data_IF_865439515166
#
_entry.id   IF_865439515166
#
_cell.length_a   1.000
_cell.length_b   1.000
_cell.length_c   1.000
_cell.angle_alpha   90.00
_cell.angle_beta   90.00
_cell.angle_gamma   90.00
#
_symmetry.space_group_name_H-M   'P 1'
#
loop_
_entity.id
_entity.type
_entity.pdbx_description
1 polymer ?
#
# COMPACT_ATOMS: atom_id res chain seq x y z
N UNK A 1 51.83 55.08 -7.13
CA UNK A 1 51.03 54.72 -5.89
C UNK A 1 50.44 53.24 -6.84
N UNK A 2 50.36 52.17 -6.40
CA UNK A 2 49.92 51.29 -7.70
C UNK A 2 48.02 50.64 -6.76
N UNK A 3 47.41 50.32 -7.86
CA UNK A 3 45.89 50.61 -7.76
C UNK A 3 45.83 48.87 -6.80
N UNK A 4 44.99 48.60 -6.11
CA UNK A 4 45.00 47.12 -5.65
C UNK A 4 43.36 46.87 -6.24
N UNK A 5 43.37 45.82 -7.21
CA UNK A 5 42.00 45.73 -7.62
C UNK A 5 41.42 44.36 -5.74
N UNK A 6 40.42 44.73 -5.69
CA UNK A 6 39.41 43.93 -4.85
C UNK A 6 38.19 42.92 -5.96
N UNK A 7 38.96 41.84 -5.80
CA UNK A 7 38.21 40.99 -6.51
C UNK A 7 36.66 40.31 -5.87
N UNK A 8 35.81 40.70 -5.99
CA UNK A 8 34.44 40.52 -5.14
C UNK A 8 34.25 39.20 -5.76
N UNK A 9 34.65 37.94 -5.32
CA UNK A 9 33.63 36.60 -5.33
C UNK A 9 32.30 36.55 -5.19
N UNK A 10 31.23 36.51 -5.73
CA UNK A 10 29.85 36.00 -5.93
C UNK A 10 29.79 34.59 -5.47
N UNK A 11 29.65 34.40 -4.38
CA UNK A 11 29.35 32.65 -3.84
C UNK A 11 28.07 32.49 -4.77
N UNK A 12 27.93 31.89 -5.25
CA UNK A 12 26.62 31.11 -6.18
C UNK A 12 26.36 30.32 -5.26
N UNK A 13 24.77 30.60 -4.45
CA UNK A 13 24.17 29.81 -4.20
C UNK A 13 23.46 28.69 -4.41
N UNK A 14 23.38 27.61 -4.84
CA UNK A 14 23.07 26.67 -5.53
C UNK A 14 21.39 26.00 -4.37
N UNK A 15 20.24 27.04 -4.71
CA UNK A 15 19.10 26.64 -4.64
C UNK A 15 19.15 25.31 -4.94
N UNK A 16 19.20 24.47 -4.32
CA UNK A 16 18.48 22.73 -4.19
C UNK A 16 16.81 23.14 -4.90
N UNK A 17 16.77 22.62 -5.62
CA UNK A 17 15.52 22.29 -6.30
C UNK A 17 14.89 21.53 -5.82
N UNK A 18 14.14 21.00 -5.13
CA UNK A 18 13.50 20.12 -4.31
C UNK A 18 12.94 19.16 -5.93
N UNK A 19 13.22 17.96 -6.03
CA UNK A 19 12.69 17.26 -7.27
C UNK A 19 11.30 17.41 -7.06
N UNK A 20 10.23 18.44 -8.04
CA UNK A 20 9.01 18.46 -7.63
C UNK A 20 8.71 17.00 -7.97
N UNK A 21 8.62 15.94 -7.56
CA UNK A 21 8.12 14.79 -7.63
C UNK A 21 6.65 15.17 -7.29
N UNK A 22 6.00 16.16 -8.55
CA UNK A 22 4.61 16.20 -8.12
C UNK A 22 3.42 15.11 -8.05
N UNK A 23 3.62 14.62 -7.20
CA UNK A 23 2.50 13.60 -6.41
C UNK A 23 1.54 14.77 -6.51
N UNK A 24 1.66 15.42 -6.93
CA UNK A 24 0.18 16.28 -6.50
C UNK A 24 -1.02 16.41 -7.38
N UNK A 25 -0.97 15.04 -7.84
CA UNK A 25 -2.55 14.56 -8.69
C UNK A 25 -2.62 13.24 -8.34
N UNK A 26 -2.06 13.04 -7.57
CA UNK A 26 -1.98 11.16 -6.60
C UNK A 26 -2.78 11.90 -5.35
N UNK A 27 -4.86 11.39 -5.66
CA UNK A 27 -5.60 11.93 -4.91
C UNK A 27 -6.24 10.30 -4.42
N UNK A 28 -5.35 9.33 -5.37
CA UNK A 28 -6.17 7.95 -4.86
C UNK A 28 -4.99 6.93 -4.73
N UNK A 29 -4.92 6.35 -3.74
CA UNK A 29 -3.98 5.04 -3.71
C UNK A 29 -4.33 4.07 -3.37
N UNK A 30 -4.22 2.83 -4.06
CA UNK A 30 -5.41 1.52 -4.05
C UNK A 30 -4.07 0.51 -4.27
N UNK A 31 -3.99 -0.21 -2.83
CA UNK A 31 -3.14 -1.41 -2.64
C UNK A 31 -3.62 -2.69 -2.74
N UNK A 32 -2.50 -3.58 -3.31
CA UNK A 32 -3.42 -4.71 -3.22
C UNK A 32 -1.47 -5.54 -2.67
N UNK A 33 -1.69 -6.40 -2.44
CA UNK A 33 -0.28 -7.68 -1.58
C UNK A 33 -0.33 -8.49 -0.48
N UNK A 34 0.58 -8.41 0.36
CA UNK A 34 0.37 -9.65 1.69
C UNK A 34 0.69 -8.85 2.98
N UNK A 35 1.76 -8.83 3.78
CA UNK A 35 1.79 -8.54 5.16
C UNK A 35 2.48 -7.54 4.72
N UNK A 36 3.08 -7.15 3.98
CA UNK A 36 4.01 -6.09 3.67
C UNK A 36 3.27 -4.79 3.80
N UNK A 37 1.99 -5.43 2.93
CA UNK A 37 1.07 -3.56 2.13
C UNK A 37 -0.45 -3.99 3.34
N UNK A 38 -0.63 -5.19 3.92
CA UNK A 38 -2.01 -5.10 5.17
C UNK A 38 -1.77 -4.08 5.96
N UNK A 39 -2.52 -3.29 6.01
CA UNK A 39 -2.76 -2.49 7.41
C UNK A 39 -4.18 -3.04 8.58
N UNK A 40 -4.94 -3.37 7.97
CA UNK A 40 -5.66 -4.12 9.01
C UNK A 40 -6.44 -5.69 8.39
N UNK A 41 -6.96 -5.46 7.17
CA UNK A 41 -7.64 -6.26 6.64
C UNK A 41 -7.56 -7.96 7.19
N UNK A 42 -6.03 -8.23 7.09
CA UNK A 42 -6.01 -9.70 7.71
C UNK A 42 -6.80 -9.88 9.20
N UNK A 43 -6.89 -8.95 10.08
CA UNK A 43 -7.12 -8.72 11.36
C UNK A 43 -9.14 -9.26 11.45
N UNK A 44 -9.49 -8.27 10.25
CA UNK A 44 -10.69 -8.55 9.80
C UNK A 44 -11.13 -10.13 9.90
N UNK A 45 -10.41 -10.49 9.02
CA UNK A 45 -10.72 -12.41 8.64
C UNK A 45 -10.31 -12.84 9.99
N UNK A 46 -9.27 -12.74 11.03
CA UNK A 46 -8.77 -13.50 11.74
C UNK A 46 -10.01 -13.46 13.31
N UNK A 47 -11.03 -11.62 13.11
CA UNK A 47 -11.45 -11.72 14.17
C UNK A 47 -13.55 -12.05 13.81
N UNK A 48 -13.43 -12.64 12.03
CA UNK A 48 -14.44 -13.12 11.52
C UNK A 48 -15.10 -14.55 10.95
N UNK A 49 -13.98 -15.66 11.77
CA UNK A 49 -13.94 -16.51 11.67
C UNK A 49 -13.91 -16.94 9.61
N UNK A 50 -12.79 -15.97 8.81
CA UNK A 50 -12.03 -15.79 7.86
C UNK A 50 -13.23 -15.36 6.27
N UNK A 51 -14.98 -14.88 7.03
CA UNK A 51 -15.45 -14.03 6.91
C UNK A 51 -14.79 -13.17 5.80
N UNK A 52 -15.05 -12.42 4.59
CA UNK A 52 -14.64 -10.97 4.50
C UNK A 52 -15.51 -10.24 4.55
N UNK A 53 -14.61 -8.91 4.99
CA UNK A 53 -15.26 -7.58 4.75
C UNK A 53 -16.79 -7.66 3.75
N UNK A 54 -17.99 -7.15 3.92
CA UNK A 54 -19.00 -6.44 3.11
C UNK A 54 -18.15 -5.76 2.09
N UNK A 55 -18.87 -5.53 1.34
CA UNK A 55 -18.37 -4.20 0.10
C UNK A 55 -18.22 -3.03 0.94
N UNK A 56 -18.18 -2.29 0.42
CA UNK A 56 -17.83 -0.67 1.00
C UNK A 56 -17.12 -0.37 2.42
N UNK A 57 -16.53 -1.64 2.98
CA UNK A 57 -15.84 -1.54 4.06
C UNK A 57 -14.58 -0.90 3.85
N UNK A 58 -14.82 0.21 5.08
CA UNK A 58 -13.45 0.93 5.25
C UNK A 58 -12.76 0.48 7.10
N UNK A 59 -11.50 0.42 6.64
CA UNK A 59 -10.47 0.51 8.23
C UNK A 59 -10.53 1.41 8.41
N UNK A 60 -10.15 1.75 9.55
CA UNK A 60 -9.22 2.94 10.33
C UNK A 60 -8.02 2.62 10.36
N UNK A 61 -6.83 3.94 10.11
CA UNK A 61 -5.13 3.71 9.91
C UNK A 61 -5.05 2.63 11.27
N UNK A 62 -4.47 1.91 10.56
CA UNK A 62 -3.63 1.23 12.03
C UNK A 62 -2.12 1.22 11.45
N UNK A 63 -1.05 1.97 13.01
CA UNK A 63 0.04 1.81 13.37
C UNK A 63 0.46 0.83 14.25
N UNK A 64 -0.17 -0.44 13.90
CA UNK A 64 0.14 -2.07 14.77
C UNK A 64 0.01 -2.87 13.51
N UNK A 65 1.34 -2.81 12.79
CA UNK A 65 0.99 -3.83 11.49
C UNK A 65 1.71 -4.94 11.22
N UNK A 66 1.92 -5.72 10.47
CA UNK A 66 3.27 -6.60 10.40
C UNK A 66 4.66 -6.41 10.93
N UNK A 67 5.01 -4.92 9.67
CA UNK A 67 6.05 -4.22 9.86
C UNK A 67 6.44 -3.60 11.27
N UNK A 68 5.89 -3.59 12.37
CA UNK A 68 5.82 -3.04 13.44
C UNK A 68 5.47 -1.27 13.74
N UNK A 69 4.86 -0.98 12.52
CA UNK A 69 4.36 0.31 12.69
C UNK A 69 3.37 -0.08 11.72
N UNK A 70 3.48 1.53 10.82
CA UNK A 70 2.92 2.03 9.66
C UNK A 70 2.91 1.14 8.56
N UNK A 71 1.84 0.12 7.65
CA UNK A 71 2.29 -0.48 6.44
C UNK A 71 2.96 0.93 5.21
N UNK A 72 3.73 0.65 4.38
CA UNK A 72 4.43 1.82 3.61
C UNK A 72 3.25 2.62 2.67
N UNK A 73 2.10 1.98 2.34
CA UNK A 73 0.98 2.73 1.32
C UNK A 73 0.49 3.70 2.53
N UNK A 74 0.75 3.45 4.00
CA UNK A 74 -0.02 4.48 4.81
C UNK A 74 1.00 5.68 4.61
N UNK A 75 2.09 5.37 4.67
CA UNK A 75 3.16 6.29 5.07
C UNK A 75 2.88 7.58 3.62
N UNK A 76 3.09 6.58 2.37
CA UNK A 76 3.16 7.41 1.16
C UNK A 76 1.57 8.48 0.90
N UNK A 77 0.42 7.77 1.58
CA UNK A 77 -1.17 8.16 2.12
C UNK A 77 -0.89 9.45 2.52
N UNK A 78 0.04 9.38 3.76
CA UNK A 78 -0.09 10.51 4.71
C UNK A 78 1.06 11.76 4.01
N UNK A 79 2.18 11.44 3.09
CA UNK A 79 2.62 12.28 2.74
C UNK A 79 2.50 13.03 1.01
N UNK A 80 1.63 12.52 0.61
CA UNK A 80 0.88 12.81 -0.49
C UNK A 80 -0.54 13.61 0.04
N UNK A 81 -0.76 13.06 0.48
CA UNK A 81 -2.36 13.32 1.26
C UNK A 81 -3.35 12.60 0.30
N UNK A 82 -3.19 11.81 0.14
CA UNK A 82 -4.07 10.30 -0.90
C UNK A 82 -4.80 9.93 0.09
N UNK A 83 -6.29 9.17 -0.73
CA UNK A 83 -7.10 8.71 -0.16
C UNK A 83 -6.47 7.37 -0.25
N UNK A 84 -6.46 6.45 0.99
CA UNK A 84 -5.71 4.91 0.74
C UNK A 84 -7.08 3.81 1.10
N UNK A 85 -6.44 3.02 0.39
CA UNK A 85 -7.35 2.05 0.00
C UNK A 85 -6.73 0.77 0.09
N UNK A 86 -7.03 0.00 0.88
CA UNK A 86 -5.44 -0.92 1.45
C UNK A 86 -6.74 -2.19 0.67
N UNK A 87 -6.06 -3.44 0.60
CA UNK A 87 -7.09 -4.15 -0.31
C UNK A 87 -5.74 -5.99 0.27
N UNK A 88 -4.87 -5.41 0.39
CA UNK A 88 -3.78 -6.38 0.86
C UNK A 88 -4.08 -7.43 2.01
N UNK A 89 -4.09 -8.06 2.36
CA UNK A 89 -3.60 -9.18 3.13
C UNK A 89 -2.72 -9.54 3.56
N UNK A 90 -2.48 -10.05 5.07
CA UNK A 90 -1.39 -10.63 5.38
C UNK A 90 -1.70 -12.10 5.05
N UNK A 91 -0.23 -12.37 4.65
CA UNK A 91 -0.22 -13.87 4.30
C UNK A 91 -0.72 -14.42 2.78
N UNK A 92 -1.26 -13.24 2.33
CA UNK A 92 -1.63 -13.79 0.86
C UNK A 92 -0.96 -14.17 -0.16
N UNK A 93 -1.35 -14.91 -1.26
CA UNK A 93 -0.30 -15.14 -2.33
C UNK A 93 -1.05 -14.71 -3.64
N UNK A 94 -0.02 -15.21 -4.59
CA UNK A 94 -0.92 -14.10 -5.75
C UNK A 94 -2.15 -15.15 -6.59
N UNK A 95 -2.15 -16.13 -6.06
CA UNK A 95 -3.32 -17.15 -6.91
C UNK A 95 -3.35 -18.47 -5.64
N UNK A 96 -4.41 -19.02 -5.53
CA UNK A 96 -4.56 -19.81 -4.71
C UNK A 96 -3.90 -21.25 -5.90
N UNK A 97 -3.93 -21.08 -7.47
CA UNK A 97 -3.57 -21.81 -8.50
C UNK A 97 -1.85 -22.53 -8.56
N UNK A 98 -1.23 -21.32 -7.69
CA UNK A 98 -0.07 -20.98 -7.79
C UNK A 98 0.52 -21.64 -6.44
N UNK A 99 -0.25 -21.00 -5.09
CA UNK A 99 0.18 -21.57 -3.86
C UNK A 99 -1.18 -21.54 -3.05
N UNK A 100 -1.30 -22.09 -2.06
CA UNK A 100 -2.81 -21.75 -0.90
C UNK A 100 -1.67 -21.98 0.39
N UNK A 101 -2.28 -20.91 1.32
CA UNK A 101 -2.35 -21.04 2.59
C UNK A 101 -3.15 -20.82 3.40
N UNK A 102 -2.92 -21.44 4.61
CA UNK A 102 -3.90 -21.73 5.83
C UNK A 102 -3.04 -21.18 7.30
N UNK A 103 -3.55 -20.73 7.76
CA UNK A 103 -3.14 -20.19 9.13
C UNK A 103 -3.46 -21.77 10.02
N UNK A 104 -2.31 -22.23 10.51
CA UNK A 104 -2.80 -23.32 12.05
C UNK A 104 -3.23 -22.63 12.82
N UNK A 105 -4.30 -23.27 13.59
CA UNK A 105 -5.30 -22.65 14.17
C UNK A 105 -6.64 -22.13 13.47
N UNK A 106 -6.75 -22.23 12.18
CA UNK A 106 -8.09 -21.82 11.80
C UNK A 106 -8.09 -22.44 10.75
N UNK A 107 -9.59 -22.26 10.60
CA UNK A 107 -10.55 -23.09 9.64
C UNK A 107 -10.65 -22.91 8.60
N UNK A 108 -10.07 -21.99 7.80
CA UNK A 108 -9.78 -20.65 6.74
C UNK A 108 -9.01 -21.14 5.69
N UNK A 109 -9.01 -20.55 4.56
CA UNK A 109 -7.70 -20.32 3.56
C UNK A 109 -7.62 -18.86 3.55
N UNK A 110 -6.06 -18.57 3.60
CA UNK A 110 -5.85 -16.94 3.59
C UNK A 110 -6.39 -16.40 2.06
N UNK A 111 -7.25 -15.34 2.05
CA UNK A 111 -7.50 -14.73 0.78
C UNK A 111 -6.16 -14.04 -0.11
N UNK A 112 -6.56 -14.42 -1.34
CA UNK A 112 -5.42 -14.13 -2.35
C UNK A 112 -5.71 -12.74 -3.09
N UNK A 113 -4.73 -12.62 -3.95
CA UNK A 113 -4.81 -11.31 -4.73
C UNK A 113 -6.04 -11.49 -6.08
N UNK A 114 -5.52 -12.71 -6.78
CA UNK A 114 -6.72 -12.79 -7.73
C UNK A 114 -8.01 -13.53 -7.22
N UNK A 115 -8.03 -14.15 -6.35
CA UNK A 115 -9.87 -14.88 -5.83
C UNK A 115 -10.30 -14.12 -4.51
N UNK A 116 -9.66 -13.03 -3.94
CA UNK A 116 -10.25 -12.09 -3.70
C UNK A 116 -9.94 -10.43 -3.71
N UNK A 117 -8.69 -9.68 -3.43
CA UNK A 117 -8.66 -8.65 -3.31
C UNK A 117 -8.99 -7.88 -4.14
N UNK A 118 -8.63 -8.32 -5.98
CA UNK A 118 -9.34 -7.86 -7.04
C UNK A 118 -10.73 -8.02 -7.31
N UNK A 119 -11.34 -8.80 -6.82
CA UNK A 119 -13.03 -8.86 -6.85
C UNK A 119 -13.32 -8.01 -5.88
N UNK A 120 -12.46 -8.05 -4.44
CA UNK A 120 -13.26 -6.95 -3.67
C UNK A 120 -13.21 -5.60 -3.93
N UNK A 121 -11.99 -5.22 -4.61
CA UNK A 121 -12.44 -3.74 -5.15
C UNK A 121 -12.89 -3.83 -6.35
N UNK A 122 -13.24 -4.48 -7.33
CA UNK A 122 -14.29 -4.43 -8.16
C UNK A 122 -15.77 -4.35 -7.90
N UNK A 123 -16.06 -5.12 -6.56
CA UNK A 123 -17.49 -4.80 -5.83
C UNK A 123 -17.47 -3.63 -5.15
N UNK A 124 -16.49 -3.15 -4.67
CA UNK A 124 -16.37 -1.73 -3.89
C UNK A 124 -16.91 -0.75 -5.41
N UNK A 125 -16.05 -1.46 -6.35
CA UNK A 125 -16.57 0.02 -7.26
C UNK A 125 -18.16 0.38 -7.57
N UNK A 126 -19.13 -0.35 -7.06
CA UNK A 126 -20.26 -0.73 -7.11
C UNK A 126 -20.97 0.08 -5.47
N UNK A 127 -19.86 0.67 -5.09
CA UNK A 127 -20.69 0.79 -3.79
C UNK A 127 -20.74 2.47 -4.01
N UNK A 128 -22.01 3.27 -3.82
CA UNK A 128 -22.03 4.90 -3.83
C UNK A 128 -21.00 5.21 -2.58
N UNK A 129 -19.96 6.25 -3.11
CA UNK A 129 -19.75 6.89 -2.29
C UNK A 129 -18.16 6.56 -1.51
N UNK A 130 -17.90 5.16 -2.21
CA UNK A 130 -16.86 4.55 -2.20
C UNK A 130 -15.17 4.60 -2.69
N UNK A 131 -15.59 5.61 -4.05
CA UNK A 131 -14.80 6.45 -4.65
C UNK A 131 -14.94 6.97 -5.17
N UNK A 132 -14.97 8.53 -4.81
CA UNK A 132 -15.92 9.49 -5.21
C UNK A 132 -15.57 10.60 -6.08
N UNK A 133 -13.87 10.12 -5.95
CA UNK A 133 -13.06 11.43 -7.23
C UNK A 133 -12.01 10.38 -7.42
N UNK A 134 -12.31 9.03 -7.83
CA UNK A 134 -11.65 8.34 -8.41
C UNK A 134 -11.40 8.43 -10.51
N UNK A 135 -10.54 9.04 -10.47
CA UNK A 135 -10.35 8.81 -12.04
C UNK A 135 -8.56 8.19 -12.66
N UNK A 136 -8.49 7.45 -13.67
CA UNK A 136 -7.51 6.92 -14.15
C UNK A 136 -6.06 8.18 -14.20
N UNK A 137 -6.13 9.50 -14.02
CA UNK A 137 -5.30 10.31 -13.87
C UNK A 137 -5.09 10.89 -12.83
N UNK A 138 -5.54 10.51 -11.69
CA UNK A 138 -5.62 10.33 -10.26
C UNK A 138 -5.22 9.32 -9.24
N UNK A 139 -5.18 7.99 -9.85
CA UNK A 139 -5.33 6.94 -8.55
C UNK A 139 -4.00 6.32 -9.44
N UNK A 140 -3.39 6.01 -8.46
CA UNK A 140 -2.09 4.69 -8.60
C UNK A 140 -3.23 3.74 -7.94
N UNK A 141 -2.33 2.61 -8.63
CA UNK A 141 -2.54 1.28 -8.27
C UNK A 141 -0.93 0.46 -8.08
N UNK A 142 -0.88 0.12 -6.72
CA UNK A 142 0.27 -0.59 -6.44
C UNK A 142 -0.21 -2.12 -5.83
N UNK A 143 1.32 -2.99 -6.29
CA UNK A 143 1.14 -4.71 -6.21
C UNK A 143 2.45 -4.98 -4.99
N UNK A 144 2.03 -5.38 -4.13
CA UNK A 144 3.18 -6.08 -3.61
C UNK A 144 3.22 -7.82 -3.63
N UNK A 145 3.26 -8.49 -3.73
CA UNK A 145 2.80 -9.61 -3.50
C UNK A 145 4.34 -10.60 -3.98
N UNK A 146 4.15 -11.90 -3.55
CA UNK A 146 5.21 -13.30 -3.70
C UNK A 146 5.97 -13.93 -2.90
N UNK A 147 5.77 -13.27 -1.42
CA UNK A 147 6.61 -13.52 -0.38
C UNK A 147 6.31 -14.78 -0.28
N UNK A 148 4.95 -15.18 -0.09
CA UNK A 148 4.06 -16.21 0.53
C UNK A 148 3.81 -17.03 -0.15
N UNK A 149 4.21 -17.31 -1.69
CA UNK A 149 3.85 -18.04 -2.77
C UNK A 149 5.49 -18.94 -2.64
N UNK A 150 6.14 -18.34 -2.32
CA UNK A 150 7.17 -18.89 -2.45
C UNK A 150 7.57 -19.99 -1.05
N UNK A 151 6.43 -19.35 0.63
CA UNK A 151 6.56 -19.62 1.56
C UNK A 151 8.09 -19.35 2.39
N UNK A 152 7.53 -20.14 3.96
CA UNK A 152 8.92 -19.38 4.80
C UNK A 152 10.11 -20.18 4.31
N UNK A 153 10.04 -21.12 4.11
CA UNK A 153 11.11 -22.34 4.05
C UNK A 153 12.00 -21.84 2.30
N UNK A 154 11.69 -20.64 1.89
CA UNK A 154 12.24 -20.53 0.89
C UNK A 154 13.47 -18.93 0.99
N UNK A 155 13.38 -18.73 1.80
CA UNK A 155 14.47 -17.79 2.51
C UNK A 155 15.32 -18.08 3.85
N UNK A 156 15.10 -19.35 4.10
CA UNK A 156 16.18 -20.27 5.12
C UNK A 156 17.69 -20.12 4.19
N UNK A 157 18.55 -19.98 4.53
CA UNK A 157 19.55 -19.60 4.14
C UNK A 157 20.51 -21.02 4.93
#
# INVERSE_FOLDING_TARGET
MRPVLVASAAAAVAVATKPQCSLRNMTNLVTFGDSLTDEARILYFMENDGQAPPPGTRFPPNNQTLSGGYAWGRLVANLSGAEYYNYGVGGATCSSKVATKSFAGYNWTVPTVLEYQVPAFQQDLAVDGMFPDRKPENTVYALWIGTNDLGWDAFSL
#
